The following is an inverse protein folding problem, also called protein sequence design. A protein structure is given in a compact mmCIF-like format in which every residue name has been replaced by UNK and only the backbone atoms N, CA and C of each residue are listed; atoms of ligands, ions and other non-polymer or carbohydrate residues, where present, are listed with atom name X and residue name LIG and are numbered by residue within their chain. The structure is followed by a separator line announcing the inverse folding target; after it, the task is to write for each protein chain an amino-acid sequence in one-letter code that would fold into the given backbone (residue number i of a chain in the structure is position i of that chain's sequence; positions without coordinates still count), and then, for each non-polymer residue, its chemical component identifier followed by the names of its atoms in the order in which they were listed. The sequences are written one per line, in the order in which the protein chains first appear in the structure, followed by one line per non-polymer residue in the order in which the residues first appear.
data_IF_292998420634
#
_entry.id   IF_292998420634
#
_cell.length_a   1.000
_cell.length_b   1.000
_cell.length_c   1.000
_cell.angle_alpha   90.00
_cell.angle_beta   90.00
_cell.angle_gamma   90.00
#
_symmetry.space_group_name_H-M   'P 1'
#
loop_
_entity.id
_entity.type
_entity.pdbx_description
1 polymer ?
#
# COMPACT_ATOMS: atom_id res chain seq x y z
N UNK A 1 18.13 26.54 9.78
CA UNK A 1 16.56 26.41 10.24
C UNK A 1 16.33 24.99 10.40
N UNK A 2 15.99 24.52 11.83
CA UNK A 2 15.48 23.28 11.27
C UNK A 2 14.28 22.44 10.77
N UNK A 3 14.37 21.80 9.51
CA UNK A 3 12.75 21.71 8.97
C UNK A 3 12.32 21.32 10.02
N UNK A 4 10.76 21.29 10.83
CA UNK A 4 10.03 20.96 11.49
C UNK A 4 9.51 19.68 10.68
N UNK A 5 9.82 18.47 10.96
CA UNK A 5 9.80 17.31 10.43
C UNK A 5 8.41 16.72 11.04
N UNK A 6 7.28 16.51 10.38
CA UNK A 6 5.59 16.34 10.72
C UNK A 6 6.03 14.93 11.39
N UNK A 7 5.07 15.13 12.90
CA UNK A 7 5.28 13.53 13.35
C UNK A 7 5.01 12.21 12.57
N UNK A 8 5.80 10.94 12.42
CA UNK A 8 5.46 10.15 11.99
C UNK A 8 4.31 9.73 12.16
N UNK A 9 3.47 9.04 11.75
CA UNK A 9 2.33 7.91 11.83
C UNK A 9 2.58 6.99 12.89
N UNK A 10 1.77 6.33 13.77
CA UNK A 10 1.87 5.82 14.87
C UNK A 10 1.61 4.01 14.19
N UNK A 11 1.50 3.12 14.85
CA UNK A 11 1.31 2.24 13.90
C UNK A 11 -0.20 2.02 14.16
N UNK A 12 -0.66 2.25 14.90
CA UNK A 12 -2.13 2.27 14.68
C UNK A 12 -2.99 3.47 14.10
N UNK A 13 -2.43 4.57 13.81
CA UNK A 13 -2.96 5.30 12.90
C UNK A 13 -2.77 4.28 11.11
N UNK A 14 -1.90 3.67 10.89
CA UNK A 14 -1.30 2.99 10.52
C UNK A 14 -2.24 1.97 9.92
N UNK A 15 -2.59 0.96 10.92
CA UNK A 15 -3.73 -0.06 10.87
C UNK A 15 -4.95 0.56 10.63
N UNK A 16 -5.78 1.70 11.04
CA UNK A 16 -6.84 2.33 10.64
C UNK A 16 -7.04 3.32 9.34
N UNK A 17 -5.79 3.60 8.95
CA UNK A 17 -5.60 3.96 7.30
C UNK A 17 -5.93 3.35 6.10
N UNK A 18 -4.73 1.71 6.40
CA UNK A 18 -4.93 0.48 5.74
C UNK A 18 -6.12 0.16 5.80
N UNK A 19 -7.33 -0.17 6.89
CA UNK A 19 -8.09 -0.99 6.89
C UNK A 19 -9.38 0.09 6.33
N UNK A 20 -9.34 0.97 6.43
CA UNK A 20 -10.12 2.27 5.75
C UNK A 20 -10.00 1.96 4.19
N UNK A 21 -8.91 2.04 4.27
CA UNK A 21 -8.57 1.87 2.27
C UNK A 21 -8.76 0.48 1.84
N UNK A 22 -8.53 -0.31 2.08
CA UNK A 22 -9.36 -1.74 2.12
C UNK A 22 -10.34 -1.54 1.87
N UNK A 23 -11.27 -1.00 2.55
CA UNK A 23 -12.90 -1.47 2.20
C UNK A 23 -13.30 -0.18 0.98
N UNK A 24 -12.74 0.78 1.27
CA UNK A 24 -13.23 1.52 0.36
C UNK A 24 -12.45 1.50 -1.26
N UNK A 25 -11.23 0.87 -1.32
CA UNK A 25 -10.65 0.36 -2.66
C UNK A 25 -11.24 0.49 -3.96
N UNK A 26 -12.50 -0.64 -3.93
CA UNK A 26 -13.09 -0.94 -5.15
C UNK A 26 -13.32 0.42 -5.83
N UNK A 27 -13.87 1.79 -5.11
CA UNK A 27 -14.37 3.09 -4.94
C UNK A 27 -13.23 3.99 -5.92
N UNK A 28 -12.32 3.75 -4.90
CA UNK A 28 -11.14 4.81 -5.30
C UNK A 28 -10.21 4.29 -6.18
N UNK A 29 -9.67 2.95 -6.41
CA UNK A 29 -8.61 2.60 -7.16
C UNK A 29 -9.45 1.32 -8.03
N UNK A 30 -10.14 0.21 -7.39
CA UNK A 30 -10.34 -0.33 -8.08
C UNK A 30 -11.53 -0.92 -8.80
N UNK A 31 -12.71 -2.01 -9.01
CA UNK A 31 -13.30 -2.16 -10.20
C UNK A 31 -14.57 -1.60 -10.28
N UNK A 32 -15.22 -0.41 -9.48
CA UNK A 32 -15.74 0.53 -8.87
C UNK A 32 -15.49 1.82 -9.56
N UNK A 33 -14.29 2.19 -9.78
CA UNK A 33 -13.78 3.38 -9.77
C UNK A 33 -14.39 4.42 -10.90
N UNK A 34 -14.64 4.23 -11.96
CA UNK A 34 -15.40 4.43 -13.32
C UNK A 34 -16.87 5.04 -12.65
N UNK A 35 -17.43 4.14 -11.78
CA UNK A 35 -18.96 4.33 -11.82
C UNK A 35 -18.79 5.19 -10.38
N UNK A 36 -17.81 5.31 -9.96
CA UNK A 36 -17.47 6.59 -8.13
C UNK A 36 -17.67 8.02 -8.90
N UNK A 37 -18.70 8.85 -8.80
CA UNK A 37 -18.71 9.90 -8.51
C UNK A 37 -17.79 10.58 -8.00
N UNK A 38 -17.09 12.11 -8.15
CA UNK A 38 -16.41 12.88 -7.69
C UNK A 38 -16.73 13.09 -6.29
N UNK A 39 -17.68 13.30 -6.25
CA UNK A 39 -17.67 13.92 -4.38
C UNK A 39 -17.97 13.20 -4.03
N UNK A 40 -18.49 11.34 -3.96
CA UNK A 40 -18.16 10.20 -3.24
C UNK A 40 -17.01 9.75 -3.26
N UNK A 41 -15.95 10.39 -4.12
CA UNK A 41 -14.49 9.66 -3.59
C UNK A 41 -13.76 11.12 -2.53
N UNK A 42 -14.43 12.18 -2.57
CA UNK A 42 -14.25 13.44 -1.56
C UNK A 42 -14.95 13.02 -0.44
N UNK A 43 -15.99 12.18 0.16
CA UNK A 43 -16.01 11.75 1.00
C UNK A 43 -15.46 10.32 1.76
N UNK A 44 -14.99 9.58 0.68
CA UNK A 44 -14.91 8.45 1.40
C UNK A 44 -13.15 9.03 1.43
N UNK A 45 -12.54 9.93 1.00
CA UNK A 45 -11.57 10.32 1.64
C UNK A 45 -11.27 10.95 2.96
N UNK A 46 -12.41 12.01 2.78
CA UNK A 46 -12.80 12.46 4.38
C UNK A 46 -13.09 11.48 5.44
N UNK A 47 -13.63 10.40 5.48
CA UNK A 47 -14.04 9.83 6.01
C UNK A 47 -12.49 8.68 6.69
N UNK A 48 -11.52 8.16 5.76
CA UNK A 48 -10.61 7.78 5.87
C UNK A 48 -9.31 8.76 7.05
N UNK A 49 -9.59 10.10 6.32
CA UNK A 49 -9.16 11.29 7.14
C UNK A 49 -9.43 10.93 9.27
N UNK A 50 -11.21 11.35 8.86
CA UNK A 50 -11.80 11.76 10.06
C UNK A 50 -11.53 10.49 11.16
N UNK A 51 -11.29 9.12 10.41
CA UNK A 51 -11.38 7.72 11.27
C UNK A 51 -9.29 8.18 11.71
N UNK A 52 -8.97 8.82 11.04
CA UNK A 52 -7.27 8.30 11.31
C UNK A 52 -7.10 9.21 12.74
N UNK A 53 -7.83 10.33 12.24
CA UNK A 53 -7.42 11.85 12.99
C UNK A 53 -7.95 11.39 14.59
N UNK A 54 -9.12 10.55 14.50
CA UNK A 54 -9.84 9.77 15.39
C UNK A 54 -8.64 9.03 16.43
N UNK A 55 -7.92 8.51 16.10
CA UNK A 55 -6.89 7.99 16.81
C UNK A 55 -5.88 8.29 17.13
N UNK A 56 -5.40 9.43 15.83
CA UNK A 56 -4.01 10.51 15.83
C UNK A 56 -3.81 11.57 16.93
N UNK A 57 -2.73 11.57 17.60
CA UNK A 57 -2.56 13.00 18.24
C UNK A 57 -2.41 13.87 17.46
N UNK A 58 -2.40 14.33 15.95
CA UNK A 58 -1.80 15.46 15.27
C UNK A 58 -3.08 15.03 13.96
N UNK A 59 -3.17 16.46 13.34
CA UNK A 59 -4.32 16.77 12.33
C UNK A 59 -3.51 16.05 11.34
N UNK A 60 -4.21 15.21 10.40
CA UNK A 60 -3.84 14.61 9.05
C UNK A 60 -4.74 15.18 8.00
N UNK A 61 -4.40 15.62 7.36
CA UNK A 61 -5.28 15.71 5.85
C UNK A 61 -5.48 14.96 4.49
N UNK A 62 -6.28 15.32 3.68
CA UNK A 62 -6.31 14.10 2.99
C UNK A 62 -4.93 13.95 1.93
N UNK A 63 -4.49 14.76 1.77
CA UNK A 63 -3.01 14.79 1.12
C UNK A 63 -1.48 14.25 2.04
N UNK A 64 -1.53 14.52 3.49
CA UNK A 64 -1.00 13.91 4.06
C UNK A 64 -1.22 11.99 3.83
N UNK A 65 -2.56 11.73 4.16
CA UNK A 65 -3.12 10.15 3.87
C UNK A 65 -2.46 9.74 2.67
N UNK A 66 -3.04 10.10 1.45
CA UNK A 66 -2.46 9.73 -0.09
C UNK A 66 -1.22 9.24 0.07
N UNK A 67 -0.19 10.45 0.23
CA UNK A 67 1.20 10.36 0.71
C UNK A 67 1.33 9.30 1.06
N UNK A 68 1.12 9.08 2.10
CA UNK A 68 1.20 8.23 3.44
C UNK A 68 1.13 6.61 2.66
N UNK A 69 -0.19 6.93 1.90
CA UNK A 69 -0.27 5.38 1.62
C UNK A 69 0.12 4.96 -0.01
N UNK A 70 0.26 6.37 -0.35
CA UNK A 70 1.42 5.88 -2.10
C UNK A 70 2.83 5.18 -1.07
N UNK A 71 3.72 5.87 -0.09
CA UNK A 71 4.94 5.30 0.66
C UNK A 71 4.68 4.24 1.38
N UNK A 72 3.64 3.37 1.90
CA UNK A 72 3.12 1.84 2.18
C UNK A 72 3.35 1.19 1.27
N UNK A 73 2.80 1.32 0.00
CA UNK A 73 2.75 0.49 -0.77
C UNK A 73 4.05 0.37 -2.21
N UNK A 74 4.98 1.81 -1.94
CA UNK A 74 5.76 1.39 -2.43
C UNK A 74 7.26 0.70 -1.59
N UNK A 75 6.38 0.70 -0.20
CA UNK A 75 7.58 -0.19 0.79
C UNK A 75 7.09 -1.52 0.54
N UNK A 76 6.11 -1.62 0.04
CA UNK A 76 5.11 -3.47 0.85
C UNK A 76 5.91 -4.19 -0.72
N UNK A 77 5.41 -3.27 -1.90
CA UNK A 77 6.54 -3.39 -3.17
C UNK A 77 7.74 -3.98 -3.24
N UNK A 78 8.37 -2.96 -2.50
CA UNK A 78 9.62 -3.83 -2.57
C UNK A 78 10.51 -4.20 -1.55
N UNK A 79 9.58 -4.38 -0.53
CA UNK A 79 9.92 -6.09 -0.05
C UNK A 79 9.26 -7.42 -1.00
N UNK A 80 8.82 -7.16 -1.37
CA UNK A 80 7.92 -8.34 -2.55
C UNK A 80 9.07 -8.62 -3.78
N UNK A 81 9.20 -7.34 -4.00
CA UNK A 81 10.09 -7.28 -5.44
C UNK A 81 11.32 -7.93 -4.60
N UNK A 82 12.06 -7.91 -3.68
CA UNK A 82 13.01 -8.45 -3.34
C UNK A 82 13.20 -10.03 -2.63
N UNK A 83 11.75 -10.13 -2.43
CA UNK A 83 11.62 -11.36 -1.86
C UNK A 83 11.34 -12.38 -2.95
N UNK A 84 10.78 -11.87 -4.17
CA UNK A 84 10.76 -12.99 -5.50
C UNK A 84 12.18 -12.71 -6.20
N UNK A 85 13.02 -11.70 -5.95
CA UNK A 85 14.37 -11.45 -7.00
C UNK A 85 15.10 -12.32 -5.96
N UNK A 86 15.00 -12.81 -4.72
CA UNK A 86 16.09 -14.34 -3.75
C UNK A 86 15.28 -15.10 -4.28
N UNK A 87 13.99 -15.39 -4.27
CA UNK A 87 13.74 -17.01 -4.53
C UNK A 87 13.92 -17.49 -6.51
N UNK A 88 14.35 -16.64 -7.47
CA UNK A 88 14.65 -16.35 -8.40
C UNK A 88 16.41 -16.73 -8.79
N UNK A 89 16.93 -16.30 -7.62
CA UNK A 89 18.86 -16.55 -7.87
C UNK A 89 19.01 -17.62 -6.87
N UNK A 90 17.75 -18.54 -5.70
CA UNK A 90 19.01 -19.90 -5.19
C UNK A 90 18.32 -20.41 -6.45
N UNK A 91 19.37 -20.81 -7.09
CA UNK A 91 19.78 -21.79 -7.79
C UNK A 91 19.46 -23.10 -6.99
N UNK A 92 18.57 -24.06 -7.26
CA UNK A 92 18.92 -25.53 -5.95
C UNK A 92 18.42 -25.60 -4.93
N UNK A 93 18.93 -24.46 -3.96
CA UNK A 93 18.52 -24.70 -2.81
C UNK A 93 16.85 -24.21 -2.34
N UNK A 94 16.88 -24.18 -1.01
CA UNK A 94 15.02 -24.11 -0.32
C UNK A 94 15.16 -22.45 -0.74
N UNK A 95 14.04 -22.41 -0.68
CA UNK A 95 13.38 -20.76 -0.91
C UNK A 95 13.52 -19.86 0.06
N UNK A 96 14.03 -18.77 0.41
CA UNK A 96 13.88 -17.73 1.28
C UNK A 96 12.64 -17.76 1.98
N UNK A 97 12.81 -17.59 3.48
CA UNK A 97 11.64 -17.67 4.04
C UNK A 97 11.21 -16.60 3.89
N UNK A 98 9.32 -16.22 3.61
CA UNK A 98 8.64 -15.00 3.54
C UNK A 98 8.98 -14.32 4.59
N UNK A 99 8.61 -13.01 4.13
CA UNK A 99 9.80 -11.55 5.10
C UNK A 99 8.34 -11.47 6.52
N UNK A 100 8.48 -11.26 7.52
CA UNK A 100 7.45 -11.06 8.24
C UNK A 100 6.65 -10.12 8.26
N UNK A 101 5.43 -9.78 7.81
CA UNK A 101 4.99 -8.90 7.81
C UNK A 101 4.00 -8.30 8.63
N UNK A 102 3.84 -7.03 8.84
CA UNK A 102 2.87 -6.68 9.70
C UNK A 102 1.30 -6.95 9.39
N UNK A 103 0.74 -6.75 9.90
CA UNK A 103 -1.16 -7.02 10.03
C UNK A 103 -1.44 -6.24 8.83
N UNK A 104 -0.96 -4.34 8.51
CA UNK A 104 -1.30 -3.71 7.69
C UNK A 104 -0.43 -3.92 6.63
N UNK A 105 1.00 -4.57 6.65
CA UNK A 105 1.65 -4.72 5.47
C UNK A 105 0.96 -5.80 4.52
N UNK A 106 0.80 -6.94 5.40
CA UNK A 106 -0.25 -7.96 4.61
C UNK A 106 -1.48 -7.83 4.13
N UNK A 107 -1.93 -6.88 4.38
CA UNK A 107 -3.18 -6.36 4.01
C UNK A 107 -3.19 -5.15 2.64
N UNK A 108 -2.04 -4.48 2.88
CA UNK A 108 -1.34 -4.00 1.48
C UNK A 108 -1.03 -4.92 0.74
N UNK A 109 -0.52 -5.79 0.68
CA UNK A 109 0.25 -6.61 -0.40
C UNK A 109 -1.22 -7.51 -0.82
N UNK A 110 -2.42 -7.93 0.11
CA UNK A 110 -3.46 -8.20 -0.51
C UNK A 110 -4.51 -7.01 -1.68
N UNK A 111 -3.67 -5.94 -1.79
CA UNK A 111 -4.32 -4.92 -2.43
C UNK A 111 -3.34 -4.97 -3.72
N UNK A 112 -2.27 -4.82 -3.68
CA UNK A 112 -1.41 -5.32 -4.86
C UNK A 112 -1.42 -6.28 -5.83
N UNK A 113 -1.82 -7.38 -5.04
CA UNK A 113 -1.94 -8.74 -5.81
C UNK A 113 -3.39 -9.67 -5.31
N UNK A 114 -4.46 -9.03 -5.94
CA UNK A 114 -5.63 -9.35 -5.56
C UNK A 114 -6.08 -10.86 -6.38
N UNK A 115 -5.11 -11.07 -7.26
CA UNK A 115 -5.05 -12.36 -7.48
C UNK A 115 -3.84 -13.45 -6.47
N UNK A 116 -4.61 -13.51 -4.99
CA UNK A 116 -3.45 -13.72 -3.94
C UNK A 116 -2.67 -14.72 -4.24
N UNK A 117 -1.39 -14.94 -4.04
CA UNK A 117 -0.65 -16.17 -3.65
C UNK A 117 -0.50 -16.98 -4.56
N UNK A 118 -0.89 -16.98 -5.47
CA UNK A 118 -1.33 -18.74 -6.21
C UNK A 118 0.15 -18.06 -7.24
N UNK A 119 1.15 -19.15 -7.25
CA UNK A 119 2.34 -18.74 -7.63
C UNK A 119 1.95 -18.60 -9.13
N UNK A 120 2.66 -17.55 -10.24
CA UNK A 120 2.47 -17.59 -11.35
C UNK A 120 4.28 -17.16 -11.51
N UNK A 121 5.16 -18.30 -12.00
CA UNK A 121 6.63 -17.60 -12.46
C UNK A 121 6.13 -16.94 -14.03
N UNK A 122 6.96 -16.30 -13.75
CA UNK A 122 7.73 -15.66 -15.73
C UNK A 122 6.91 -14.44 -15.61
N UNK A 123 7.60 -13.45 -15.79
CA UNK A 123 8.94 -13.25 -16.16
C UNK A 123 8.49 -12.31 -18.04
N UNK A 124 9.48 -10.98 -17.74
CA UNK A 124 9.43 -10.13 -19.08
C UNK A 124 10.01 -8.78 -18.22
N UNK A 125 11.37 -9.03 -18.71
CA UNK A 125 11.78 -7.47 -18.96
C UNK A 125 11.08 -5.84 -19.12
N UNK A 126 11.90 -4.61 -18.03
CA UNK A 126 11.94 -3.41 -18.75
C UNK A 126 12.71 -3.42 -20.02
N UNK A 127 12.27 -3.26 -21.04
CA UNK A 127 13.02 -3.29 -22.10
C UNK A 127 11.65 -1.67 -22.73
N UNK A 128 12.66 -0.66 -22.20
CA UNK A 128 11.83 0.54 -22.95
C UNK A 128 13.16 0.68 -24.45
N UNK A 129 12.45 0.71 -25.74
CA UNK A 129 13.38 0.98 -26.60
C UNK A 129 12.70 2.27 -26.56
N UNK A 130 13.52 3.45 -27.33
CA UNK A 130 13.40 4.65 -27.67
C UNK A 130 12.54 4.70 -29.03
N UNK A 131 11.83 4.62 -29.65
CA UNK A 131 12.01 5.70 -31.19
C UNK A 131 11.04 7.59 -30.47
#
# INVERSE_FOLDING_TARGET
MARQRHPRFSEEELMVMVEEIVRVEPQLFGAQVQHTSVARKMELWRRIVDRVNAVGQHPRNGDDIRKRWNDLRGKVRSVDSRHHQAVQRTGSGPPPPHPQLTTWEEQVLAILHPEGLAGVGGGMDSGKSKL
#
